data_IF_538622269098
#
_entry.id   IF_538622269098
#
_cell.length_a   1.000
_cell.length_b   1.000
_cell.length_c   1.000
_cell.angle_alpha   90.00
_cell.angle_beta   90.00
_cell.angle_gamma   90.00
#
_symmetry.space_group_name_H-M   'P 1'
#
loop_
_entity.id
_entity.type
_entity.pdbx_description
1 polymer ?
#
# COMPACT_ATOMS: atom_id res chain seq x y z
N UNK A 1 -11.05 -13.35 -28.09
CA UNK A 1 -11.35 -12.53 -26.83
C UNK A 1 -10.61 -12.90 -25.66
N UNK A 2 -10.08 -14.49 -25.89
CA UNK A 2 -9.00 -15.26 -24.51
C UNK A 2 -7.81 -14.48 -24.54
N UNK A 3 -7.03 -13.41 -25.61
CA UNK A 3 -5.66 -12.94 -25.77
C UNK A 3 -5.74 -11.68 -24.82
N UNK A 4 -6.71 -10.98 -24.50
CA UNK A 4 -7.17 -9.96 -23.95
C UNK A 4 -7.18 -10.14 -22.75
N UNK A 5 -8.07 -10.97 -22.31
CA UNK A 5 -7.95 -11.48 -20.72
C UNK A 5 -6.79 -12.04 -20.28
N UNK A 6 -5.65 -12.89 -20.77
CA UNK A 6 -4.42 -13.35 -20.51
C UNK A 6 -3.64 -12.24 -20.62
N UNK A 7 -3.49 -10.85 -21.07
CA UNK A 7 -2.34 -9.85 -20.87
C UNK A 7 -3.13 -8.89 -19.94
N UNK A 8 -4.46 -8.53 -19.90
CA UNK A 8 -4.97 -8.07 -18.51
C UNK A 8 -4.56 -8.85 -17.27
N UNK A 9 -4.87 -10.09 -16.90
CA UNK A 9 -4.79 -10.80 -16.05
C UNK A 9 -3.06 -10.26 -15.52
N UNK A 10 -2.17 -10.53 -16.47
CA UNK A 10 -0.95 -10.44 -16.18
C UNK A 10 -0.72 -9.13 -15.49
N UNK A 11 -1.33 -7.78 -16.38
CA UNK A 11 -0.92 -6.51 -15.62
C UNK A 11 -1.13 -6.68 -14.16
N UNK A 12 -3.00 -7.06 -14.17
CA UNK A 12 -3.38 -7.14 -12.36
C UNK A 12 -2.18 -7.86 -11.52
N UNK A 13 -1.89 -9.21 -12.00
CA UNK A 13 -0.45 -9.64 -11.84
C UNK A 13 0.78 -9.28 -11.28
N UNK A 14 0.85 -8.28 -11.54
CA UNK A 14 2.17 -7.55 -11.92
C UNK A 14 1.81 -6.15 -10.97
N UNK A 15 1.02 -5.45 -10.84
CA UNK A 15 0.11 -4.48 -9.94
C UNK A 15 0.16 -4.74 -8.27
N UNK A 16 -0.63 -6.05 -8.37
CA UNK A 16 -0.41 -6.43 -7.15
C UNK A 16 0.19 -6.94 -6.20
N UNK A 17 1.26 -7.30 -7.39
CA UNK A 17 3.52 -7.76 -6.71
C UNK A 17 3.83 -6.74 -6.39
N UNK A 18 4.00 -5.16 -7.24
CA UNK A 18 4.82 -3.65 -6.99
C UNK A 18 4.03 -3.78 -5.36
N UNK A 19 2.42 -3.55 -5.10
CA UNK A 19 1.49 -2.82 -3.78
C UNK A 19 1.95 -3.42 -3.06
N UNK A 20 1.81 -4.83 -2.80
CA UNK A 20 1.62 -6.20 -2.09
C UNK A 20 2.40 -5.72 -0.70
N UNK A 21 3.31 -5.02 -0.69
CA UNK A 21 4.21 -4.56 0.96
C UNK A 21 3.13 -3.69 1.74
N UNK A 22 2.30 -2.73 0.94
CA UNK A 22 1.57 -1.50 1.68
C UNK A 22 0.50 -3.00 3.02
N UNK A 23 0.35 -3.29 2.29
CA UNK A 23 -0.80 -4.21 3.45
C UNK A 23 -0.26 -5.19 4.21
N UNK A 24 1.25 -5.19 4.50
CA UNK A 24 1.87 -6.27 5.25
C UNK A 24 2.48 -5.43 6.43
N UNK A 25 1.67 -4.82 7.29
CA UNK A 25 2.32 -4.58 8.56
C UNK A 25 3.57 -5.22 9.64
N UNK A 26 4.15 -6.77 9.12
CA UNK A 26 4.81 -7.28 9.73
C UNK A 26 6.21 -6.40 9.35
N UNK A 27 6.54 -6.04 8.15
CA UNK A 27 7.21 -5.64 7.14
C UNK A 27 8.68 -5.00 8.38
N UNK A 28 10.15 -5.11 7.55
CA UNK A 28 11.15 -4.46 8.78
C UNK A 28 10.90 -3.03 8.13
N UNK A 29 11.23 -1.93 8.11
CA UNK A 29 11.83 -0.74 7.77
C UNK A 29 12.52 -1.09 6.48
N UNK A 30 13.62 -1.90 6.08
CA UNK A 30 14.56 -2.34 5.25
C UNK A 30 13.80 -3.03 4.28
N UNK A 31 12.42 -4.01 4.55
CA UNK A 31 11.71 -4.41 3.43
C UNK A 31 10.89 -3.55 2.91
N UNK A 32 10.05 -2.44 3.84
CA UNK A 32 9.61 -1.48 3.40
C UNK A 32 10.03 -0.43 2.28
N UNK A 33 11.48 -0.31 2.46
CA UNK A 33 11.89 0.77 1.83
C UNK A 33 12.16 0.27 0.72
N UNK A 34 12.72 -1.00 0.45
CA UNK A 34 12.93 -2.08 -1.29
C UNK A 34 11.56 -1.68 -1.70
N UNK A 35 10.48 -1.66 -1.27
CA UNK A 35 8.92 -2.18 -1.97
C UNK A 35 8.83 -0.50 -2.43
N UNK A 36 9.29 0.46 -1.50
CA UNK A 36 8.85 2.07 -1.89
C UNK A 36 9.80 2.06 -3.19
N UNK A 37 11.45 1.90 -3.23
CA UNK A 37 11.91 1.94 -3.86
C UNK A 37 11.45 1.06 -5.36
N UNK A 38 11.31 0.19 -5.32
CA UNK A 38 10.37 -0.55 -6.90
C UNK A 38 8.67 0.35 -7.29
N UNK A 39 8.41 0.49 -6.51
CA UNK A 39 6.93 1.48 -6.50
C UNK A 39 8.07 2.77 -7.11
N UNK A 40 9.14 3.36 -6.55
CA UNK A 40 9.23 4.57 -7.27
C UNK A 40 9.93 4.39 -8.76
N UNK A 41 10.54 3.37 -8.97
CA UNK A 41 10.76 2.72 -10.46
C UNK A 41 9.62 2.77 -11.73
N UNK A 42 8.33 2.16 -11.21
CA UNK A 42 7.74 2.37 -11.75
C UNK A 42 6.36 3.37 -11.91
N UNK A 43 6.95 4.21 -10.89
CA UNK A 43 5.68 5.55 -10.68
C UNK A 43 6.47 6.66 -10.01
N UNK A 44 7.30 6.96 -10.78
CA UNK A 44 8.31 7.61 -10.40
C UNK A 44 7.56 9.25 -10.39
N UNK A 45 6.79 9.93 -10.31
CA UNK A 45 5.91 11.20 -10.45
C UNK A 45 4.88 10.75 -9.26
N UNK A 46 4.20 10.16 -9.26
CA UNK A 46 3.17 9.58 -7.56
C UNK A 46 4.01 9.38 -6.77
N UNK A 47 5.36 8.74 -6.62
CA UNK A 47 5.67 8.34 -5.68
C UNK A 47 6.84 9.43 -4.68
N UNK A 48 6.30 10.18 -3.61
CA UNK A 48 6.95 10.88 -2.98
C UNK A 48 8.66 10.00 -1.89
N UNK A 49 9.44 10.57 -2.07
CA UNK A 49 10.34 10.42 -1.05
C UNK A 49 10.25 9.79 0.11
N UNK A 50 9.27 10.57 0.79
CA UNK A 50 8.84 10.72 2.22
C UNK A 50 8.29 9.13 2.57
N UNK A 51 7.40 8.49 1.61
CA UNK A 51 6.80 7.62 1.58
C UNK A 51 7.08 6.44 2.78
N UNK A 52 8.43 6.10 2.62
CA UNK A 52 8.57 5.04 3.67
C UNK A 52 8.40 5.46 5.45
N UNK A 53 8.68 6.37 5.24
CA UNK A 53 8.61 7.21 6.75
C UNK A 53 7.06 7.45 7.31
N UNK A 54 6.30 7.88 6.26
CA UNK A 54 4.68 7.52 6.60
C UNK A 54 4.08 5.96 6.79
N UNK A 55 4.65 5.45 6.23
CA UNK A 55 4.35 3.50 6.10
C UNK A 55 4.44 3.62 7.66
N UNK A 56 6.01 3.50 7.34
CA UNK A 56 6.23 3.14 9.05
C UNK A 56 5.52 3.62 10.29
N UNK A 57 5.02 4.66 10.13
CA UNK A 57 4.19 5.43 11.46
C UNK A 57 2.66 4.39 10.64
N UNK A 58 2.39 4.99 9.91
CA UNK A 58 1.08 4.01 9.74
C UNK A 58 0.74 2.58 10.02
N UNK A 59 1.70 1.51 9.94
CA UNK A 59 1.79 0.36 10.10
C UNK A 59 1.82 0.37 11.35
N UNK A 60 2.65 1.16 12.26
CA UNK A 60 2.81 1.37 13.67
C UNK A 60 1.02 1.68 14.06
N UNK A 61 0.61 2.97 13.58
CA UNK A 61 -0.71 2.87 14.16
C UNK A 61 -1.76 1.89 13.66
N UNK A 62 -1.43 1.37 13.28
CA UNK A 62 -2.50 -0.06 12.86
C UNK A 62 -2.72 -0.97 13.72
N UNK A 63 -1.43 -1.22 13.89
CA UNK A 63 -0.95 -2.47 14.61
C UNK A 63 -1.30 -2.01 16.32
N UNK A 64 -1.11 -0.63 16.91
CA UNK A 64 -1.89 0.06 18.03
C UNK A 64 -3.10 0.02 18.46
N UNK A 65 -4.22 0.08 17.07
CA UNK A 65 -5.06 0.54 17.26
C UNK A 65 -6.56 -0.43 17.01
N UNK A 66 -5.93 -1.40 15.62
CA UNK A 66 -6.85 -2.35 15.05
C UNK A 66 -6.55 -3.96 15.34
N UNK A 67 -5.15 -3.83 16.26
CA UNK A 67 -5.06 -5.51 17.05
C UNK A 67 -5.26 -6.10 15.87
N UNK A 68 -4.83 -6.48 15.09
CA UNK A 68 -5.04 -7.56 13.82
C UNK A 68 -5.07 -8.57 14.23
N UNK A 69 -5.80 -9.61 14.06
CA UNK A 69 -6.17 -10.97 15.15
C UNK A 69 -5.12 -11.71 14.14
N UNK A 70 -4.70 -12.71 14.97
CA UNK A 70 -3.47 -13.71 13.65
C UNK A 70 -4.05 -13.84 12.34
N UNK A 71 -5.36 -13.50 12.30
CA UNK A 71 -5.89 -14.35 10.79
C UNK A 71 -6.46 -13.38 9.95
N UNK A 72 -5.98 -11.76 10.34
CA UNK A 72 -6.93 -10.72 9.72
C UNK A 72 -5.83 -9.82 9.04
N UNK A 73 -5.20 -10.20 7.90
CA UNK A 73 -4.16 -9.42 7.31
C UNK A 73 -5.50 -8.19 6.26
N UNK A 74 -5.17 -7.05 6.82
CA UNK A 74 -5.79 -5.76 6.18
C UNK A 74 -5.76 -5.66 4.50
N UNK A 75 -6.85 -5.72 4.13
CA UNK A 75 -6.92 -5.02 2.45
C UNK A 75 -6.00 -3.97 2.14
N UNK A 76 -5.43 -3.72 1.05
CA UNK A 76 -5.35 -1.86 0.66
C UNK A 76 -7.03 -1.36 0.71
N UNK A 77 -8.32 -1.97 0.61
CA UNK A 77 -9.37 -1.17 0.51
C UNK A 77 -9.47 -0.84 1.96
N UNK A 78 -9.86 -1.94 2.87
CA UNK A 78 -9.59 -2.02 4.48
C UNK A 78 -8.30 -0.61 4.79
N UNK A 79 -7.02 -0.82 4.56
CA UNK A 79 -5.93 0.58 4.61
C UNK A 79 -6.40 1.16 4.30
N UNK A 80 -7.24 1.53 3.75
CA UNK A 80 -7.35 2.79 2.72
C UNK A 80 -8.76 3.62 3.44
N UNK A 81 -9.65 2.55 3.48
CA UNK A 81 -11.28 2.96 4.17
C UNK A 81 -10.67 3.54 5.80
N UNK A 82 -9.48 2.83 6.72
CA UNK A 82 -9.54 3.58 7.76
C UNK A 82 -8.34 5.23 7.64
N UNK A 83 -8.39 5.34 6.32
CA UNK A 83 -7.76 6.78 6.46
C UNK A 83 -9.04 7.40 6.39
N UNK A 84 -9.92 7.16 5.82
CA UNK A 84 -10.61 8.32 5.44
C UNK A 84 -11.68 8.20 7.12
N UNK A 85 -12.40 6.90 7.83
CA UNK A 85 -13.09 7.14 8.41
C UNK A 85 -12.64 7.27 10.03
N UNK A 86 -11.18 7.57 10.32
CA UNK A 86 -10.83 8.12 11.32
C UNK A 86 -10.40 9.36 11.03
N UNK A 87 -10.47 10.26 9.71
CA UNK A 87 -9.98 11.30 9.21
C UNK A 87 -8.28 11.53 9.57
N UNK A 88 -7.22 10.96 8.90
CA UNK A 88 -6.05 10.65 9.38
C UNK A 88 -5.41 10.67 8.14
N UNK A 89 -6.26 11.27 6.94
CA UNK A 89 -5.77 11.44 5.47
C UNK A 89 -4.62 12.43 5.64
N UNK A 90 -4.68 13.68 6.52
CA UNK A 90 -3.63 14.76 7.12
C UNK A 90 -2.38 14.60 7.33
N UNK A 91 -2.66 13.17 7.94
CA UNK A 91 -1.11 12.51 9.12
C UNK A 91 -0.55 11.75 7.79
N UNK A 92 -1.10 11.06 6.98
CA UNK A 92 -0.88 9.87 6.03
C UNK A 92 -1.29 10.59 4.63
N UNK A 93 -0.54 11.48 3.90
CA UNK A 93 -0.85 11.79 2.68
C UNK A 93 -0.64 11.11 1.13
N UNK A 94 0.95 10.75 1.66
CA UNK A 94 1.17 9.77 0.53
C UNK A 94 1.01 8.71 0.46
N UNK A 95 0.82 7.61 1.70
CA UNK A 95 0.02 6.74 2.17
C UNK A 95 -1.54 6.44 1.46
N UNK A 96 -1.84 7.52 1.66
CA UNK A 96 -3.41 7.97 1.18
C UNK A 96 -3.55 7.76 -0.72
N UNK A 97 -2.58 8.71 -1.18
CA UNK A 97 -2.18 8.94 -2.51
C UNK A 97 -1.88 7.58 -3.44
N UNK A 98 -0.68 6.78 -2.48
CA UNK A 98 -0.12 5.65 -3.15
C UNK A 98 -1.22 4.24 -3.15
N UNK A 99 -2.25 4.30 -1.91
CA UNK A 99 -3.41 3.37 -1.92
C UNK A 99 -4.63 3.53 -2.60
N UNK A 100 -4.92 4.87 -2.89
CA UNK A 100 -5.74 5.48 -3.92
C UNK A 100 -5.22 5.18 -5.45
N UNK A 101 -3.83 5.18 -5.73
CA UNK A 101 -3.72 4.91 -7.07
C UNK A 101 -3.19 3.15 -6.99
N UNK A 102 -3.23 2.36 -6.22
CA UNK A 102 -3.25 0.98 -6.55
C UNK A 102 -4.80 0.66 -7.04
N UNK A 103 -5.89 1.44 -6.33
CA UNK A 103 -7.42 1.18 -6.38
C UNK A 103 -8.54 1.81 -7.68
N UNK A 104 -7.12 2.41 -8.53
CA UNK A 104 -7.51 3.26 -9.69
C UNK A 104 -7.92 2.47 -10.85
#
# INVERSE_FOLDING_TARGET
MEINLGRRASVYNDVVKIFSFLADPTLSKVELQRGVELLMQEYPDDVNRNLTGELVHFHTYERQTHKPSKNSTLSHTDLYQIIFKENIQVAFPNVESILRLFLS
#
